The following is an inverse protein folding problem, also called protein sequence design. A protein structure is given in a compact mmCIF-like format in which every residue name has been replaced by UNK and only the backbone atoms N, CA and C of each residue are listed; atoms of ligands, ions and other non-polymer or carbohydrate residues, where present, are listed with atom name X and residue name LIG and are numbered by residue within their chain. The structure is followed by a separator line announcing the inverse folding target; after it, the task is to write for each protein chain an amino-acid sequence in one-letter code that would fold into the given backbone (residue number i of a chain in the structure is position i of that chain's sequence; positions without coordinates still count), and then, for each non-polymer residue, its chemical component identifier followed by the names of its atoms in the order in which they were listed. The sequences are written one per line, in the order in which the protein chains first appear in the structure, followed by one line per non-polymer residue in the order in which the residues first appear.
data_IF_943941729268
#
_entry.id   IF_943941729268
#
_cell.length_a   1.000
_cell.length_b   1.000
_cell.length_c   1.000
_cell.angle_alpha   90.00
_cell.angle_beta   90.00
_cell.angle_gamma   90.00
#
_symmetry.space_group_name_H-M   'P 1'
#
loop_
_entity.id
_entity.type
_entity.pdbx_description
1 polymer ?
#
# COMPACT_ATOMS: atom_id res chain seq x y z
N UNK A 1 -5.34 -0.66 1.72
CA UNK A 1 -4.96 -0.57 2.86
C UNK A 1 -4.17 -1.15 3.08
N UNK A 2 -3.86 -0.32 4.10
CA UNK A 2 -2.11 -1.00 4.97
C UNK A 2 -2.88 -1.20 6.39
N UNK A 3 -2.57 -2.52 6.98
CA UNK A 3 -2.78 -1.73 8.80
C UNK A 3 -1.34 -2.47 9.22
N UNK A 4 -1.08 -1.72 10.13
CA UNK A 4 0.24 -1.70 10.72
C UNK A 4 0.10 -2.11 12.15
N UNK A 5 0.76 -3.47 12.28
CA UNK A 5 0.69 -3.61 13.98
C UNK A 5 2.11 -4.07 14.81
N UNK A 6 2.28 -4.21 15.85
CA UNK A 6 3.67 -5.17 16.66
C UNK A 6 4.31 -3.90 17.72
N UNK A 7 5.49 -4.14 17.91
CA UNK A 7 5.46 -3.13 19.19
C UNK A 7 6.85 -2.36 18.88
N UNK A 8 7.00 -0.88 18.56
CA UNK A 8 8.49 -0.01 17.92
C UNK A 8 7.85 0.86 18.22
N UNK A 9 9.12 1.59 18.60
CA UNK A 9 8.94 3.52 19.29
C UNK A 9 8.81 4.05 17.54
N UNK A 10 7.17 4.38 17.16
CA UNK A 10 7.00 4.72 15.99
C UNK A 10 7.15 6.58 15.92
N UNK A 11 7.58 7.25 17.23
CA UNK A 11 8.07 8.70 17.31
C UNK A 11 9.11 8.50 16.97
N UNK A 12 10.00 7.34 16.94
CA UNK A 12 11.38 8.02 16.76
C UNK A 12 11.53 7.21 15.15
N UNK A 13 11.00 6.01 15.02
CA UNK A 13 11.88 5.53 13.71
C UNK A 13 10.38 4.54 13.07
N UNK A 14 10.39 4.12 12.14
CA UNK A 14 9.38 2.98 11.61
C UNK A 14 8.36 4.51 10.80
N UNK A 15 8.63 4.85 10.76
CA UNK A 15 8.11 6.27 9.80
C UNK A 15 7.35 5.79 8.58
N UNK A 16 6.36 6.24 7.81
CA UNK A 16 5.79 5.94 6.74
C UNK A 16 6.75 7.21 5.66
N UNK A 17 7.41 7.13 4.58
CA UNK A 17 8.09 7.98 3.80
C UNK A 17 7.39 7.83 2.42
N UNK A 18 6.70 9.70 1.73
CA UNK A 18 6.20 9.34 1.02
C UNK A 18 7.34 10.25 0.10
N UNK A 19 7.74 9.65 -0.65
CA UNK A 19 9.05 10.20 -1.24
C UNK A 19 8.80 11.21 -2.31
N UNK A 20 7.92 11.41 -2.93
CA UNK A 20 7.35 12.59 -4.11
C UNK A 20 6.39 13.79 -3.12
N UNK A 21 5.89 13.39 -1.80
CA UNK A 21 5.58 14.82 -0.81
C UNK A 21 6.48 15.55 0.16
N UNK A 22 7.73 14.85 -0.45
CA UNK A 22 8.83 15.07 0.70
C UNK A 22 8.52 15.02 2.14
N UNK A 23 7.55 13.89 2.76
CA UNK A 23 6.90 14.05 4.12
C UNK A 23 6.96 12.96 5.07
N UNK A 24 7.57 12.86 5.56
CA UNK A 24 7.66 11.59 6.95
C UNK A 24 6.25 11.74 7.88
N UNK A 25 5.63 10.78 7.71
CA UNK A 25 4.47 10.28 8.87
C UNK A 25 4.77 9.48 9.78
N UNK A 26 4.33 9.91 11.10
CA UNK A 26 4.59 8.76 11.82
C UNK A 26 3.34 7.95 11.93
N UNK A 27 3.24 6.29 12.19
CA UNK A 27 2.73 5.56 11.72
C UNK A 27 3.03 4.44 13.35
N UNK A 28 1.28 4.38 14.21
CA UNK A 28 1.65 3.94 15.60
C UNK A 28 1.21 2.77 15.06
N UNK A 29 1.21 1.63 15.51
CA UNK A 29 0.80 0.62 16.03
C UNK A 29 -0.84 0.42 15.90
N UNK A 30 -1.46 -0.28 15.45
CA UNK A 30 -2.89 0.31 15.18
C UNK A 30 -3.28 0.88 14.16
N UNK A 31 -2.24 1.52 13.36
CA UNK A 31 -3.19 2.26 12.12
C UNK A 31 -3.29 1.96 10.82
N UNK A 32 -4.57 2.00 10.25
CA UNK A 32 -4.88 1.97 9.10
C UNK A 32 -4.69 3.13 8.04
N UNK A 33 -3.99 2.74 7.16
CA UNK A 33 -3.31 3.86 6.00
C UNK A 33 -3.94 3.70 4.93
N UNK A 34 -4.57 4.36 4.31
CA UNK A 34 -5.34 4.56 2.65
C UNK A 34 -4.59 5.62 2.18
N UNK A 35 -4.06 5.31 0.97
CA UNK A 35 -4.03 6.15 0.05
C UNK A 35 -3.57 5.42 -1.27
N UNK A 36 -3.28 5.95 -2.39
CA UNK A 36 -3.08 5.47 -3.79
C UNK A 36 -1.99 5.16 -3.87
N UNK A 37 -2.03 3.81 -3.56
CA UNK A 37 -0.14 3.49 -3.68
C UNK A 37 0.17 2.96 -5.02
N UNK A 38 -0.37 2.76 -5.79
CA UNK A 38 -0.16 2.59 -7.03
C UNK A 38 0.20 3.86 -7.96
N UNK A 39 0.34 5.18 -7.41
CA UNK A 39 0.62 6.35 -8.16
C UNK A 39 1.35 7.00 -7.06
N UNK A 40 2.23 6.70 -6.13
CA UNK A 40 2.61 7.32 -4.87
C UNK A 40 3.99 6.18 -4.75
N UNK A 41 5.42 7.01 -4.96
CA UNK A 41 6.29 6.24 -4.42
C UNK A 41 6.31 6.51 -2.64
N UNK A 42 6.04 5.62 -2.21
CA UNK A 42 6.28 5.18 -0.40
C UNK A 42 7.29 3.91 -0.07
N UNK A 43 7.85 4.37 1.11
CA UNK A 43 8.33 3.13 2.06
C UNK A 43 8.44 3.05 3.40
N UNK A 44 8.70 2.25 4.25
CA UNK A 44 9.06 2.83 5.38
C UNK A 44 10.01 2.90 5.84
N UNK A 45 10.01 3.31 6.79
CA UNK A 45 11.64 3.91 8.01
C UNK A 45 12.16 2.20 8.32
N UNK A 46 12.97 2.00 8.86
CA UNK A 46 13.40 0.51 9.77
C UNK A 46 13.56 0.89 10.92
N UNK A 47 12.86 -0.26 11.62
CA UNK A 47 12.86 -0.27 13.09
C UNK A 47 13.93 -1.05 13.62
N UNK A 48 13.64 -1.19 14.77
CA UNK A 48 15.45 -1.34 15.61
C UNK A 48 15.11 -3.10 15.28
N UNK A 49 16.65 -3.70 15.56
CA UNK A 49 16.63 -5.24 15.53
C UNK A 49 15.20 -6.06 16.59
N UNK A 50 15.63 -5.32 17.91
CA UNK A 50 14.84 -5.74 18.85
C UNK A 50 13.22 -5.29 18.36
N UNK A 51 12.80 -4.66 18.14
CA UNK A 51 11.50 -4.32 17.49
C UNK A 51 10.83 -5.10 16.50
N UNK A 52 9.77 -5.21 16.66
CA UNK A 52 8.43 -5.79 15.51
C UNK A 52 7.44 -4.94 14.56
N UNK A 53 7.60 -4.73 13.30
CA UNK A 53 6.63 -4.33 12.72
C UNK A 53 5.76 -5.03 11.97
N UNK A 54 4.76 -5.59 11.62
CA UNK A 54 3.93 -5.82 10.56
C UNK A 54 3.34 -5.81 9.99
N UNK A 55 2.77 -5.55 8.67
CA UNK A 55 2.23 -4.71 7.87
C UNK A 55 1.17 -5.90 6.70
N UNK A 56 -0.12 -5.55 6.75
CA UNK A 56 -1.01 -6.24 6.28
C UNK A 56 -1.56 -5.35 5.21
N UNK A 57 -1.32 -6.12 4.21
CA UNK A 57 -1.88 -4.88 2.66
C UNK A 57 -2.43 -5.71 2.15
N UNK A 58 -3.55 -4.94 1.46
CA UNK A 58 -5.04 -4.80 1.11
C UNK A 58 -5.33 -3.94 -0.25
N UNK A 59 -4.75 -4.43 -1.59
CA UNK A 59 -4.58 -3.99 -2.15
C UNK A 59 -5.60 -4.37 -3.64
N UNK A 60 -6.15 -3.39 -4.53
CA UNK A 60 -6.51 -3.89 -5.83
C UNK A 60 -5.63 -3.92 -6.82
N UNK A 61 -5.29 -4.76 -7.75
CA UNK A 61 -4.57 -4.75 -9.25
C UNK A 61 -5.45 -3.83 -10.33
N UNK A 62 -4.32 -3.02 -10.83
CA UNK A 62 -5.67 -2.16 -12.12
C UNK A 62 -5.58 -3.13 -13.02
N UNK A 63 -5.43 -4.43 -13.12
CA UNK A 63 -5.64 -5.49 -14.17
C UNK A 63 -7.18 -6.23 -13.92
N UNK A 64 -7.30 -6.35 -12.44
CA UNK A 64 -8.69 -7.02 -11.92
C UNK A 64 -9.31 -5.48 -12.59
N UNK A 65 -9.24 -4.68 -12.36
CA UNK A 65 -10.35 -3.22 -13.05
C UNK A 65 -10.65 -3.40 -13.88
N UNK A 66 -9.76 -3.46 -15.23
CA UNK A 66 -9.61 -3.53 -16.17
C UNK A 66 -10.21 -4.58 -16.64
N UNK A 67 -10.13 -5.78 -15.75
CA UNK A 67 -11.11 -6.84 -16.65
C UNK A 67 -12.17 -7.03 -16.62
N UNK A 68 -12.71 -6.29 -15.00
CA UNK A 68 -13.93 -5.57 -14.78
C UNK A 68 -14.75 -5.12 -15.45
N UNK A 69 -14.30 -3.57 -15.93
CA UNK A 69 -14.52 -2.49 -17.57
C UNK A 69 -14.30 -3.43 -18.77
N UNK A 70 -13.88 -4.21 -19.20
CA UNK A 70 -14.10 -5.20 -20.84
C UNK A 70 -15.65 -6.22 -19.97
N UNK A 71 -16.03 -6.47 -18.99
CA UNK A 71 -17.33 -7.15 -18.81
C UNK A 71 -17.04 -8.98 -18.25
N UNK A 72 -15.80 -8.61 -17.73
CA UNK A 72 -15.01 -9.99 -17.18
C UNK A 72 -14.65 -10.69 -18.11
N UNK A 73 -14.23 -10.48 -19.45
CA UNK A 73 -13.84 -10.83 -20.65
C UNK A 73 -12.06 -10.81 -20.73
N UNK A 74 -11.48 -11.33 -21.39
CA UNK A 74 -10.05 -11.18 -21.68
C UNK A 74 -10.22 -10.51 -22.61
N UNK A 75 -8.65 -9.79 -23.01
CA UNK A 75 -8.78 -9.10 -24.35
C UNK A 75 -8.89 -9.40 -25.52
N UNK A 76 -8.87 -10.55 -25.93
CA UNK A 76 -9.08 -11.68 -26.83
C UNK A 76 -10.40 -11.46 -27.54
N UNK A 77 -11.44 -11.65 -26.17
CA UNK A 77 -12.53 -12.04 -25.97
C UNK A 77 -13.39 -10.17 -26.64
N UNK A 78 -13.00 -9.39 -25.54
CA UNK A 78 -13.30 -7.71 -25.45
C UNK A 78 -13.15 -7.25 -27.03
N UNK A 79 -11.67 -7.45 -27.40
CA UNK A 79 -11.62 -7.23 -29.11
C UNK A 79 -12.22 -8.01 -30.07
N UNK A 80 -12.96 -8.90 -29.53
CA UNK A 80 -13.94 -9.77 -30.79
C UNK A 80 -15.02 -8.87 -30.85
N UNK A 81 -15.70 -8.07 -29.53
CA UNK A 81 -16.51 -7.75 -29.81
C UNK A 81 -16.78 -6.29 -30.30
N UNK A 82 -15.40 -5.56 -30.34
CA UNK A 82 -15.70 -4.24 -30.87
C UNK A 82 -15.60 -4.02 -31.99
#
# INVERSE_FOLDING_TARGET
AIIVVGKYAHKERGQLILGQDKAMVEVPSGTTLIFPSGTKHFSFAAVAPHETRYLFRQYCDAVVIRWIQKGSLSDAEFEALA
#
